data_IF_288313261262
#
_entry.id   IF_288313261262
#
_cell.length_a   1.000
_cell.length_b   1.000
_cell.length_c   1.000
_cell.angle_alpha   90.00
_cell.angle_beta   90.00
_cell.angle_gamma   90.00
#
_symmetry.space_group_name_H-M   'P 1'
#
loop_
_entity.id
_entity.type
_entity.pdbx_description
1 polymer ?
#
# COMPACT_ATOMS: atom_id res chain seq x y z
N UNK A 1 20.15 -22.23 -11.47
CA UNK A 1 20.98 -21.15 -10.98
C UNK A 1 20.87 -19.73 -9.29
N UNK A 2 20.08 -21.29 -8.47
CA UNK A 2 20.50 -20.73 -6.92
C UNK A 2 21.70 -21.58 -6.32
N UNK A 3 21.65 -22.70 -7.05
CA UNK A 3 22.79 -23.63 -6.50
C UNK A 3 23.77 -23.28 -5.39
N UNK A 4 23.85 -23.17 -4.00
CA UNK A 4 24.59 -23.07 -3.16
C UNK A 4 24.58 -21.47 -2.39
N UNK A 5 23.55 -21.10 -3.26
CA UNK A 5 23.47 -19.25 -2.90
C UNK A 5 22.92 -18.83 -1.63
N UNK A 6 22.81 -18.09 -0.56
CA UNK A 6 22.28 -17.78 0.47
C UNK A 6 21.18 -16.87 -0.39
N UNK A 7 19.56 -17.16 0.20
CA UNK A 7 18.73 -16.35 -0.45
C UNK A 7 17.49 -15.85 1.17
N UNK A 8 17.05 -15.08 0.73
CA UNK A 8 15.66 -14.41 1.19
C UNK A 8 14.59 -14.53 0.71
N UNK A 9 13.51 -15.80 1.58
CA UNK A 9 12.23 -15.89 0.56
C UNK A 9 11.41 -14.71 1.47
N UNK A 10 10.76 -14.23 0.38
CA UNK A 10 9.56 -13.23 0.77
C UNK A 10 7.90 -13.98 0.64
N UNK A 11 7.30 -13.52 1.21
CA UNK A 11 5.99 -14.68 1.61
C UNK A 11 4.74 -13.26 1.33
N UNK A 12 4.57 -12.99 0.25
CA UNK A 12 3.39 -11.58 0.27
C UNK A 12 2.00 -12.51 0.01
N UNK A 13 1.15 -12.01 0.56
CA UNK A 13 -0.42 -12.32 0.71
C UNK A 13 -1.27 -11.33 0.10
N UNK A 14 -1.93 -11.53 -0.50
CA UNK A 14 -2.79 -10.49 -0.93
C UNK A 14 -4.25 -11.66 -1.65
N UNK A 15 -5.60 -10.99 -1.89
CA UNK A 15 -6.92 -11.09 -2.05
C UNK A 15 -6.88 -10.93 -3.83
N UNK A 16 -7.06 -11.96 -4.47
CA UNK A 16 -7.74 -10.94 -5.94
C UNK A 16 -8.72 -10.56 -6.00
N UNK A 17 -9.36 -9.57 -6.63
CA UNK A 17 -10.60 -9.03 -7.29
C UNK A 17 -12.00 -9.57 -7.00
N UNK A 18 -11.84 -11.51 -7.06
CA UNK A 18 -12.46 -12.70 -6.51
C UNK A 18 -12.86 -13.05 -4.99
N UNK A 19 -11.96 -11.81 -4.39
CA UNK A 19 -11.75 -12.64 -3.22
C UNK A 19 -11.23 -14.45 -2.66
N UNK A 20 -10.07 -14.55 -3.38
CA UNK A 20 -9.61 -16.00 -3.51
C UNK A 20 -7.69 -14.99 -3.16
N UNK A 21 -7.81 -16.29 -1.55
CA UNK A 21 -6.62 -15.84 -1.03
C UNK A 21 -5.39 -16.40 -1.62
N UNK A 22 -4.23 -15.77 -2.22
CA UNK A 22 -2.88 -16.05 -2.90
C UNK A 22 -1.92 -16.07 -2.01
N UNK A 23 -1.31 -16.44 -1.75
CA UNK A 23 0.56 -16.29 -1.20
C UNK A 23 1.55 -16.24 -2.33
N UNK A 24 2.52 -15.34 -2.50
CA UNK A 24 3.29 -15.53 -3.28
C UNK A 24 4.46 -15.42 -2.76
N UNK A 25 5.44 -16.57 -3.26
CA UNK A 25 6.90 -16.92 -2.55
C UNK A 25 7.38 -15.92 -3.76
N UNK A 26 8.89 -15.47 -3.25
CA UNK A 26 9.85 -14.88 -4.11
C UNK A 26 10.89 -14.89 -3.18
N UNK A 27 12.02 -15.74 -4.21
CA UNK A 27 13.34 -15.63 -3.75
C UNK A 27 14.12 -14.55 -4.18
N UNK A 28 14.85 -13.85 -3.31
CA UNK A 28 16.01 -12.84 -3.45
C UNK A 28 17.30 -13.56 -2.80
N UNK A 29 17.91 -13.48 -4.10
CA UNK A 29 19.73 -13.43 -3.77
C UNK A 29 20.66 -12.05 -3.21
N UNK A 30 21.22 -12.31 -2.47
CA UNK A 30 22.03 -10.98 -2.19
C UNK A 30 22.71 -10.09 -2.77
N UNK A 31 22.62 -10.97 -4.79
CA UNK A 31 23.22 -10.23 -5.40
C UNK A 31 22.17 -8.82 -6.02
N UNK A 32 20.57 -8.79 -5.88
CA UNK A 32 19.81 -8.38 -5.68
C UNK A 32 18.36 -8.89 -6.78
N UNK A 33 18.85 -9.88 -7.49
CA UNK A 33 18.30 -10.84 -8.16
C UNK A 33 16.53 -11.47 -7.51
N UNK A 34 15.95 -10.89 -7.74
CA UNK A 34 14.28 -11.92 -7.67
C UNK A 34 13.73 -12.87 -8.62
N UNK A 35 13.04 -14.05 -8.22
CA UNK A 35 12.45 -15.44 -8.28
C UNK A 35 11.42 -15.17 -8.04
N UNK A 36 9.99 -15.48 -8.83
CA UNK A 36 8.54 -15.80 -7.96
C UNK A 36 9.14 -17.36 -8.53
N UNK A 37 8.43 -18.07 -7.83
CA UNK A 37 9.36 -19.57 -7.30
C UNK A 37 7.85 -20.33 -6.82
N UNK A 38 7.04 -19.82 -6.78
CA UNK A 38 5.76 -20.37 -6.29
C UNK A 38 4.53 -19.20 -5.98
N UNK A 39 3.63 -20.04 -6.38
CA UNK A 39 1.81 -19.15 -5.73
C UNK A 39 1.54 -19.91 -5.49
N UNK A 40 0.86 -20.58 -3.86
CA UNK A 40 -0.31 -20.79 -3.19
C UNK A 40 -1.21 -20.28 -3.28
N UNK A 41 -1.82 -21.08 -3.93
CA UNK A 41 -3.45 -21.10 -3.31
C UNK A 41 -4.17 -21.20 -1.78
N UNK A 42 -4.36 -20.51 -1.06
CA UNK A 42 -4.96 -20.41 0.60
C UNK A 42 -6.56 -20.28 0.25
N UNK A 43 -7.03 -20.70 -0.76
CA UNK A 43 -8.50 -20.73 -0.64
C UNK A 43 -9.23 -22.07 0.05
N UNK A 44 -9.90 -21.92 1.52
CA UNK A 44 -10.45 -22.46 1.98
C UNK A 44 -9.73 -22.96 3.13
N UNK A 45 -8.59 -22.47 3.05
CA UNK A 45 -7.23 -22.55 4.46
C UNK A 45 -7.54 -21.72 5.64
N UNK A 46 -7.28 -21.61 6.54
CA UNK A 46 -8.06 -21.12 7.43
C UNK A 46 -6.45 -20.31 7.51
N UNK A 47 -6.58 -18.85 7.78
CA UNK A 47 -5.75 -18.05 7.85
C UNK A 47 -4.51 -17.82 8.80
N UNK A 48 -4.76 -18.78 9.66
CA UNK A 48 -4.67 -18.84 11.42
C UNK A 48 -2.74 -18.88 11.24
N UNK A 49 -2.07 -18.52 12.38
CA UNK A 49 -0.81 -18.38 12.36
C UNK A 49 -0.55 -19.91 12.18
N UNK A 50 -0.76 -20.90 12.61
CA UNK A 50 -0.25 -22.22 12.59
C UNK A 50 -0.65 -22.69 10.79
N UNK A 51 -1.74 -22.82 10.14
CA UNK A 51 -1.54 -22.59 9.17
C UNK A 51 -0.31 -22.02 7.86
N UNK A 52 -0.33 -20.14 8.63
CA UNK A 52 0.89 -19.94 7.85
C UNK A 52 2.31 -20.29 8.31
N UNK A 53 2.45 -20.68 9.28
CA UNK A 53 3.79 -21.23 10.15
C UNK A 53 4.05 -22.42 8.99
N UNK A 54 2.98 -23.39 8.65
CA UNK A 54 3.14 -24.36 8.24
C UNK A 54 3.18 -24.22 6.52
N UNK A 55 2.76 -23.19 6.36
CA UNK A 55 3.40 -22.83 4.64
C UNK A 55 4.69 -22.41 4.64
N UNK A 56 5.00 -21.78 5.32
CA UNK A 56 6.28 -21.03 5.26
C UNK A 56 7.25 -22.08 5.48
N UNK A 57 7.31 -23.40 6.70
CA UNK A 57 8.28 -24.37 6.80
C UNK A 57 8.49 -24.89 5.41
N UNK A 58 7.24 -25.55 4.60
CA UNK A 58 7.25 -26.28 3.54
C UNK A 58 7.39 -25.29 2.17
N UNK A 59 7.61 -24.40 2.19
CA UNK A 59 8.43 -23.26 1.37
C UNK A 59 9.81 -23.38 1.43
N UNK A 60 10.54 -23.02 2.79
CA UNK A 60 11.89 -23.49 2.92
C UNK A 60 12.19 -24.43 2.52
N UNK A 61 11.80 -25.90 2.79
CA UNK A 61 12.35 -27.04 2.41
C UNK A 61 11.99 -27.05 0.93
N UNK A 62 10.80 -26.80 0.17
CA UNK A 62 10.93 -26.78 -1.04
C UNK A 62 11.81 -26.20 -2.14
N UNK A 63 11.82 -24.99 -1.49
CA UNK A 63 13.06 -23.51 -2.25
C UNK A 63 14.10 -24.50 -2.29
N UNK A 64 14.68 -24.84 -1.39
CA UNK A 64 15.81 -25.54 -0.64
C UNK A 64 16.06 -26.83 -1.45
N UNK A 65 15.31 -28.10 -1.61
CA UNK A 65 15.32 -28.90 -2.42
C UNK A 65 15.10 -28.35 -4.02
N UNK A 66 14.19 -27.69 -3.87
CA UNK A 66 13.95 -27.62 -6.19
C UNK A 66 15.08 -26.70 -6.52
N UNK A 67 15.67 -25.62 -5.78
CA UNK A 67 16.73 -24.66 -6.00
C UNK A 67 18.37 -24.66 -5.89
N UNK A 68 18.21 -25.66 -4.78
CA UNK A 68 19.70 -25.71 -3.67
C UNK A 68 20.63 -24.78 -3.41
N UNK A 69 19.37 -23.98 -3.07
CA UNK A 69 19.35 -22.55 -2.50
C UNK A 69 19.80 -22.70 -0.97
N UNK A 70 19.82 -22.21 0.07
CA UNK A 70 20.01 -22.07 1.32
C UNK A 70 19.34 -21.02 1.95
N UNK A 71 17.93 -21.10 2.42
CA UNK A 71 17.37 -20.02 2.95
C UNK A 71 17.66 -19.42 4.44
N UNK A 72 18.00 -18.38 4.21
CA UNK A 72 18.60 -17.72 5.62
C UNK A 72 17.68 -16.72 6.49
N UNK A 73 16.51 -15.99 5.58
CA UNK A 73 15.66 -15.40 5.87
C UNK A 73 14.12 -15.44 5.50
N UNK A 74 13.62 -14.82 5.82
CA UNK A 74 11.87 -14.67 5.62
C UNK A 74 11.38 -13.41 5.92
N UNK A 75 10.92 -12.77 4.93
CA UNK A 75 10.38 -11.60 5.05
C UNK A 75 8.68 -11.80 4.82
N UNK A 76 7.97 -11.04 5.62
CA UNK A 76 6.38 -11.28 5.02
C UNK A 76 5.40 -9.82 5.72
N UNK A 77 4.28 -10.02 5.54
CA UNK A 77 3.66 -8.77 5.50
C UNK A 77 3.38 -8.52 7.28
N UNK A 78 2.89 -7.33 8.08
CA UNK A 78 2.79 -7.35 9.46
C UNK A 78 1.34 -7.59 10.09
N UNK A 79 0.12 -8.17 9.44
CA UNK A 79 -1.14 -8.47 9.78
C UNK A 79 -0.93 -9.24 10.93
N UNK A 80 -1.59 -9.07 11.77
CA UNK A 80 -1.60 -9.95 13.36
C UNK A 80 -1.15 -11.68 13.22
N UNK A 81 -1.77 -12.07 12.47
CA UNK A 81 -1.62 -13.49 12.17
C UNK A 81 -0.73 -13.67 11.79
N UNK A 82 0.22 -13.24 11.13
CA UNK A 82 1.84 -13.31 10.15
C UNK A 82 2.37 -12.88 11.21
N UNK A 83 2.44 -11.59 12.21
CA UNK A 83 3.71 -11.51 13.28
C UNK A 83 3.05 -12.49 14.27
N UNK A 84 2.14 -13.04 14.58
CA UNK A 84 2.06 -14.44 15.29
C UNK A 84 2.41 -15.56 15.53
N UNK A 85 2.56 -15.91 13.36
CA UNK A 85 3.44 -17.01 12.79
C UNK A 85 4.80 -16.45 13.07
N UNK A 86 5.68 -15.37 12.74
CA UNK A 86 6.71 -15.34 12.82
C UNK A 86 7.39 -15.57 14.20
N UNK A 87 6.41 -15.00 15.49
CA UNK A 87 7.03 -15.23 16.95
C UNK A 87 6.86 -16.66 17.14
N UNK A 88 6.01 -18.15 16.64
CA UNK A 88 6.02 -19.10 16.57
C UNK A 88 7.11 -19.57 15.90
N UNK A 89 7.70 -19.10 14.90
CA UNK A 89 9.32 -19.46 14.05
C UNK A 89 9.78 -19.42 14.89
N UNK A 90 10.40 -18.31 15.65
CA UNK A 90 11.36 -18.15 16.46
C UNK A 90 11.93 -18.97 17.61
N UNK A 91 10.31 -19.77 18.38
CA UNK A 91 10.82 -20.53 19.06
C UNK A 91 11.18 -21.81 18.77
N UNK A 92 11.60 -22.02 17.69
CA UNK A 92 12.15 -23.31 16.90
C UNK A 92 13.45 -23.09 16.84
N UNK A 93 14.06 -23.97 17.68
CA UNK A 93 15.95 -23.51 17.86
C UNK A 93 16.43 -24.36 16.93
N UNK A 94 16.02 -24.85 15.96
CA UNK A 94 16.76 -26.06 14.60
C UNK A 94 16.21 -25.29 13.63
N UNK A 95 15.61 -23.99 13.18
CA UNK A 95 15.28 -23.24 12.34
C UNK A 95 16.56 -22.08 12.18
N UNK A 96 17.83 -21.82 11.81
CA UNK A 96 18.61 -21.56 11.43
C UNK A 96 18.43 -20.07 10.29
N UNK A 97 16.95 -19.49 10.86
CA UNK A 97 16.59 -18.69 9.76
C UNK A 97 15.77 -17.54 10.40
N UNK A 98 16.46 -16.33 9.76
CA UNK A 98 15.50 -15.16 10.54
C UNK A 98 14.37 -14.34 10.05
N UNK A 99 13.92 -14.32 10.96
CA UNK A 99 12.74 -14.03 9.98
C UNK A 99 11.45 -12.15 10.44
N UNK A 100 11.41 -11.40 9.73
CA UNK A 100 11.32 -10.43 9.61
C UNK A 100 10.35 -9.38 8.81
N UNK A 101 9.80 -8.44 9.69
CA UNK A 101 8.31 -7.69 9.02
C UNK A 101 8.81 -6.97 7.77
N UNK A 102 7.82 -6.76 6.80
CA UNK A 102 7.93 -6.19 5.22
C UNK A 102 7.56 -4.67 6.06
N UNK A 103 9.50 -4.17 5.61
CA UNK A 103 9.56 -1.92 6.03
C UNK A 103 8.46 -1.27 5.05
N UNK A 104 7.72 -2.26 3.93
CA UNK A 104 6.93 -0.93 3.16
C UNK A 104 5.46 -0.93 4.21
N UNK A 105 5.47 -2.20 4.44
CA UNK A 105 4.10 -2.25 5.61
C UNK A 105 3.90 -1.37 6.53
N UNK A 106 5.08 -1.84 7.33
CA UNK A 106 5.99 -0.62 7.99
C UNK A 106 5.41 0.82 8.05
N UNK A 107 6.00 1.26 7.02
CA UNK A 107 6.12 2.55 6.32
C UNK A 107 4.83 2.77 6.18
N UNK A 108 3.94 1.82 5.90
CA UNK A 108 2.32 2.45 5.27
C UNK A 108 1.58 2.35 7.01
N UNK A 109 1.70 1.78 7.81
CA UNK A 109 1.15 2.30 9.20
C UNK A 109 1.61 3.48 10.05
N UNK A 110 3.01 3.48 9.77
CA UNK A 110 3.64 5.08 10.13
C UNK A 110 2.72 6.13 9.90
N UNK A 111 2.60 5.99 8.15
CA UNK A 111 1.80 6.98 7.47
C UNK A 111 0.50 6.86 7.98
N UNK A 112 -0.57 5.84 8.50
CA UNK A 112 -1.45 5.91 8.70
C UNK A 112 -1.44 6.25 10.46
N UNK A 113 -0.68 6.03 11.15
CA UNK A 113 -0.65 7.00 12.69
C UNK A 113 0.29 8.53 12.57
N UNK A 114 0.38 8.94 11.05
CA UNK A 114 0.63 10.37 10.45
C UNK A 114 -0.69 11.34 10.14
N UNK A 115 -1.57 10.30 9.75
CA UNK A 115 -2.77 10.66 9.04
C UNK A 115 -3.51 11.97 10.36
N UNK A 116 -3.73 12.76 9.59
CA UNK A 116 -4.88 14.07 10.54
C UNK A 116 -6.36 13.75 10.07
N UNK A 117 -6.92 13.22 11.21
CA UNK A 117 -9.04 12.40 11.18
C UNK A 117 -9.56 13.78 9.98
N UNK A 118 -10.47 13.21 9.42
CA UNK A 118 -11.34 14.02 8.36
C UNK A 118 -10.79 14.68 6.93
N UNK A 119 -9.13 14.56 7.26
CA UNK A 119 -8.71 15.55 5.77
C UNK A 119 -8.52 14.40 4.70
N UNK A 120 -8.22 13.36 4.87
CA UNK A 120 -8.25 12.06 3.97
C UNK A 120 -9.88 12.43 3.26
N UNK A 121 -11.01 12.01 4.35
CA UNK A 121 -12.05 11.80 3.57
C UNK A 121 -12.91 13.73 2.79
N UNK A 122 -12.21 14.57 3.79
CA UNK A 122 -12.49 15.61 2.44
C UNK A 122 -11.65 15.81 1.22
N UNK A 123 -10.82 15.53 1.13
CA UNK A 123 -9.81 15.84 0.18
C UNK A 123 -10.94 14.43 -1.18
N UNK A 124 -11.14 13.17 -0.55
CA UNK A 124 -11.79 12.08 -1.19
C UNK A 124 -12.78 12.61 -1.81
N UNK A 125 -13.85 13.29 -1.14
CA UNK A 125 -15.18 13.77 -0.93
C UNK A 125 -14.87 14.94 -2.40
N UNK A 126 -14.40 15.50 -2.55
CA UNK A 126 -13.93 16.49 -3.82
C UNK A 126 -13.23 15.74 -4.65
N UNK A 127 -12.73 15.10 -4.31
CA UNK A 127 -11.70 14.56 -5.98
C UNK A 127 -12.78 13.92 -6.27
N UNK A 128 -13.36 12.74 -5.76
CA UNK A 128 -14.72 11.96 -6.29
C UNK A 128 -15.70 12.63 -6.88
N UNK A 129 -16.15 13.90 -6.39
CA UNK A 129 -17.15 14.67 -7.53
C UNK A 129 -16.80 15.41 -8.83
N UNK A 130 -15.63 15.71 -8.22
CA UNK A 130 -14.51 16.19 -9.78
C UNK A 130 -14.51 15.06 -10.73
N UNK A 131 -14.51 13.59 -10.56
CA UNK A 131 -13.94 12.87 -11.51
C UNK A 131 -15.10 11.93 -11.47
N UNK A 132 -16.47 11.55 -11.06
CA UNK A 132 -17.73 10.73 -11.20
C UNK A 132 -18.88 11.97 -11.29
N UNK A 133 -18.62 12.80 -11.12
CA UNK A 133 -19.95 13.84 -11.67
C UNK A 133 -19.60 14.23 -12.98
N UNK A 134 -20.52 14.33 -14.03
CA UNK A 134 -20.42 14.00 -15.39
C UNK A 134 -20.00 15.60 -15.81
N UNK A 135 -20.94 16.33 -15.09
CA UNK A 135 -20.86 17.73 -15.26
C UNK A 135 -19.77 18.89 -15.13
N UNK A 136 -19.21 18.37 -13.07
CA UNK A 136 -18.36 18.85 -12.79
C UNK A 136 -16.63 18.43 -13.57
N UNK A 137 -16.92 17.31 -13.91
CA UNK A 137 -15.88 16.01 -14.45
C UNK A 137 -15.76 17.02 -16.15
N UNK A 138 -16.51 16.98 -17.03
CA UNK A 138 -16.29 17.90 -18.18
C UNK A 138 -16.13 18.91 -18.15
N UNK A 139 -16.59 20.11 -17.44
CA UNK A 139 -16.26 21.08 -17.20
C UNK A 139 -14.80 21.77 -16.65
N UNK A 140 -14.59 20.87 -15.57
CA UNK A 140 -13.10 21.12 -14.74
C UNK A 140 -12.09 20.45 -15.97
N UNK A 141 -12.46 19.23 -17.16
CA UNK A 141 -11.13 19.54 -18.24
C UNK A 141 -11.70 20.36 -19.06
N UNK A 142 -12.25 21.18 -19.45
CA UNK A 142 -12.25 22.10 -20.05
C UNK A 142 -11.88 23.41 -19.63
N UNK A 143 -11.93 23.47 -18.32
CA UNK A 143 -10.90 24.54 -17.49
C UNK A 143 -9.39 24.02 -17.63
N UNK A 144 -8.79 22.95 -17.98
CA UNK A 144 -7.46 22.59 -17.97
C UNK A 144 -7.03 21.39 -16.40
N UNK A 145 -7.68 21.32 -16.39
CA UNK A 145 -7.83 20.13 -14.94
C UNK A 145 -7.03 19.43 -15.22
N UNK A 146 -5.63 19.05 -14.14
CA UNK A 146 -4.65 17.92 -14.56
C UNK A 146 -5.93 16.28 -13.98
N UNK A 147 -4.92 15.50 -13.85
CA UNK A 147 -5.44 13.95 -14.08
C UNK A 147 -5.27 13.71 -12.31
N UNK A 148 -5.87 13.58 -11.55
CA UNK A 148 -6.47 13.01 -10.32
C UNK A 148 -6.62 11.92 -9.69
N UNK A 149 -5.44 10.96 -9.11
CA UNK A 149 -5.29 9.85 -9.05
C UNK A 149 -6.15 9.93 -7.31
N UNK A 150 -7.31 8.64 -7.20
CA UNK A 150 -7.88 8.48 -6.04
C UNK A 150 -6.92 8.12 -5.35
N UNK A 151 -6.74 8.01 -3.78
CA UNK A 151 -6.66 7.43 -2.82
C UNK A 151 -7.17 5.80 -2.46
N UNK A 152 -6.08 5.13 -2.30
CA UNK A 152 -6.16 3.86 -1.82
C UNK A 152 -5.43 3.60 -0.76
N UNK A 153 -6.60 2.95 -0.21
CA UNK A 153 -6.59 2.41 1.52
C UNK A 153 -5.37 1.63 1.77
N UNK A 154 -4.73 1.02 0.58
CA UNK A 154 -3.82 0.07 1.30
C UNK A 154 -2.49 0.68 1.14
N UNK A 155 -1.96 1.86 0.46
CA UNK A 155 -0.57 2.33 0.15
C UNK A 155 -0.67 3.98 0.43
N UNK A 156 0.00 4.42 1.40
CA UNK A 156 0.37 5.98 1.28
C UNK A 156 0.87 6.66 0.76
N UNK A 157 1.30 6.01 -0.56
CA UNK A 157 1.82 6.79 -1.40
C UNK A 157 0.56 7.25 -2.37
N UNK A 158 -0.50 6.71 -2.73
CA UNK A 158 -1.92 7.28 -3.42
C UNK A 158 -2.42 8.16 -2.62
N UNK A 159 -2.44 8.13 -1.36
CA UNK A 159 -2.90 8.93 -0.50
C UNK A 159 -1.85 10.81 -0.64
N UNK A 160 -0.46 10.24 -0.63
CA UNK A 160 0.31 11.40 -1.01
C UNK A 160 0.29 12.12 -2.87
N UNK A 161 -0.16 11.12 -3.58
CA UNK A 161 -0.29 11.39 -4.55
C UNK A 161 -1.38 12.45 -4.99
N UNK A 162 -2.71 11.81 -4.26
CA UNK A 162 -4.24 12.54 -4.06
C UNK A 162 -4.24 13.83 -3.55
N UNK A 163 -3.45 14.03 -2.22
CA UNK A 163 -3.36 15.22 -1.79
C UNK A 163 -2.93 15.73 -2.78
N UNK A 164 -1.49 15.80 -3.29
CA UNK A 164 -1.16 16.18 -4.29
C UNK A 164 -1.58 16.77 -5.87
N UNK A 165 -2.10 16.20 -5.94
CA UNK A 165 -3.07 16.32 -6.99
C UNK A 165 -4.17 17.40 -6.86
N UNK A 166 -5.01 17.13 -5.44
CA UNK A 166 -5.41 18.88 -4.90
C UNK A 166 -5.14 19.59 -4.73
N UNK A 167 -4.02 19.61 -4.35
CA UNK A 167 -3.55 21.42 -4.17
C UNK A 167 -3.02 21.96 -5.50
N UNK A 168 -2.56 20.86 -6.93
CA UNK A 168 -2.26 21.31 -7.86
C UNK A 168 -3.32 21.89 -8.43
N UNK A 169 -4.31 21.47 -8.16
CA UNK A 169 -5.70 21.70 -9.06
C UNK A 169 -6.75 22.77 -8.25
N UNK A 170 -6.58 23.28 -6.82
CA UNK A 170 -6.98 23.93 -6.58
C UNK A 170 -7.66 25.16 -6.61
N UNK A 171 -6.64 26.13 -7.72
CA UNK A 171 -7.28 27.29 -8.56
C UNK A 171 -8.06 26.82 -9.69
N UNK A 172 -8.68 25.71 -9.77
CA UNK A 172 -9.38 25.44 -10.89
C UNK A 172 -10.50 24.79 -10.81
N UNK A 173 -10.25 24.18 -9.09
CA UNK A 173 -11.43 24.22 -8.46
C UNK A 173 -12.11 24.93 -7.95
N UNK A 174 -11.39 25.92 -7.25
CA UNK A 174 -11.65 27.48 -6.88
C UNK A 174 -12.62 28.14 -8.08
N UNK A 175 -12.19 28.20 -8.70
CA UNK A 175 -12.24 28.99 -10.24
C UNK A 175 -13.96 28.54 -10.72
N UNK A 176 -13.81 26.81 -10.94
CA UNK A 176 -15.03 25.92 -11.14
C UNK A 176 -16.10 26.55 -10.26
N UNK A 177 -15.92 26.34 -8.71
CA UNK A 177 -17.22 26.74 -8.05
C UNK A 177 -17.60 28.26 -7.88
N UNK A 178 -16.60 29.31 -8.24
CA UNK A 178 -16.94 30.69 -8.49
C UNK A 178 -17.91 30.64 -10.06
N UNK A 179 -17.52 30.53 -11.02
CA UNK A 179 -17.99 30.12 -12.30
C UNK A 179 -19.51 29.50 -12.34
N UNK A 180 -20.12 28.06 -11.47
CA UNK A 180 -20.87 27.19 -11.09
C UNK A 180 -21.37 27.37 -9.76
N UNK A 181 -21.92 28.05 -9.35
CA UNK A 181 -22.18 28.44 -8.05
C UNK A 181 -23.41 27.96 -7.45
N UNK A 182 -24.19 27.89 -8.56
CA UNK A 182 -25.39 27.41 -8.28
C UNK A 182 -26.24 25.72 -9.03
N UNK A 183 -24.96 25.46 -9.48
CA UNK A 183 -25.05 24.09 -9.59
C UNK A 183 -24.42 22.91 -9.21
N UNK A 184 -23.12 23.51 -8.66
CA UNK A 184 -22.11 22.75 -7.62
C UNK A 184 -22.54 22.22 -5.91
N UNK A 185 -22.27 21.34 -5.67
CA UNK A 185 -22.20 20.47 -4.72
C UNK A 185 -22.18 21.36 -3.20
N UNK A 186 -23.20 22.52 -2.65
CA UNK A 186 -22.52 22.45 -1.36
C UNK A 186 -21.39 22.31 -0.13
N UNK A 187 -20.97 21.41 -0.25
CA UNK A 187 -20.28 20.55 0.63
C UNK A 187 -18.90 20.53 -0.11
N UNK A 188 -18.62 19.84 -1.68
CA UNK A 188 -17.66 19.70 -2.40
C UNK A 188 -17.22 21.63 -2.56
N UNK A 189 -18.27 22.59 -2.95
CA UNK A 189 -17.31 23.77 -2.55
C UNK A 189 -17.02 24.03 -1.20
N UNK A 190 -17.78 24.09 -0.20
CA UNK A 190 -17.06 24.36 1.12
C UNK A 190 -15.85 23.75 1.22
N UNK A 191 -15.67 23.02 1.07
CA UNK A 191 -14.21 22.29 1.34
C UNK A 191 -13.12 22.69 0.19
N UNK A 192 -13.57 23.19 -0.64
CA UNK A 192 -12.37 23.69 -1.91
C UNK A 192 -12.07 25.04 -1.37
N UNK A 193 -13.12 25.87 -0.45
CA UNK A 193 -12.57 27.04 -0.29
C UNK A 193 -12.43 27.70 1.38
N UNK A 194 -11.68 26.12 1.66
CA UNK A 194 -11.27 25.66 3.33
C UNK A 194 -9.79 26.01 3.33
N UNK A 195 -9.45 27.34 3.32
CA UNK A 195 -8.37 27.32 3.82
C UNK A 195 -7.44 26.76 5.13
N UNK A 196 -8.00 26.57 6.37
CA UNK A 196 -7.57 25.64 7.08
C UNK A 196 -7.62 23.80 6.20
N UNK A 197 -8.12 23.51 5.80
CA UNK A 197 -8.11 22.26 5.05
C UNK A 197 -6.76 22.71 4.00
N UNK A 198 -6.71 23.46 3.21
CA UNK A 198 -5.71 23.79 2.62
C UNK A 198 -3.81 23.30 3.02
N UNK A 199 -3.87 24.26 4.37
CA UNK A 199 -2.98 24.27 4.75
C UNK A 199 -2.32 23.05 5.76
N UNK A 200 -3.66 22.52 5.82
CA UNK A 200 -3.49 20.96 6.83
C UNK A 200 -3.44 20.08 5.70
N UNK A 201 -3.57 19.97 4.46
CA UNK A 201 -2.97 19.19 2.93
C UNK A 201 -1.53 19.10 3.35
N UNK A 202 -1.29 21.24 2.75
CA UNK A 202 0.10 20.80 2.80
C UNK A 202 1.34 20.37 3.68
N UNK A 203 0.72 20.92 5.05
CA UNK A 203 1.40 20.59 6.83
C UNK A 203 1.54 18.81 5.92
N UNK A 204 0.49 17.77 6.03
CA UNK A 204 0.32 16.59 5.58
C UNK A 204 1.25 16.24 4.84
N UNK A 205 1.42 16.43 3.26
CA UNK A 205 2.03 16.17 2.36
C UNK A 205 3.49 16.37 2.76
N UNK A 206 3.91 17.01 3.27
CA UNK A 206 5.52 17.26 4.01
C UNK A 206 5.41 16.35 4.90
N UNK A 207 4.88 15.68 5.93
CA UNK A 207 5.16 14.88 6.35
C UNK A 207 5.54 13.50 5.92
N UNK A 208 4.38 13.29 4.91
CA UNK A 208 4.30 11.86 4.09
C UNK A 208 5.17 12.12 3.28
N UNK A 209 5.69 13.12 2.63
CA UNK A 209 6.85 12.77 1.30
C UNK A 209 8.23 12.45 2.45
N UNK A 210 8.72 12.72 3.52
CA UNK A 210 9.71 12.11 4.33
C UNK A 210 9.71 10.81 4.36
N UNK A 211 8.37 9.91 4.22
CA UNK A 211 8.32 8.38 3.94
C UNK A 211 8.14 7.88 2.61
N UNK A 212 7.97 8.62 1.87
CA UNK A 212 8.14 7.62 0.27
C UNK A 212 8.98 8.25 -0.27
N UNK A 213 10.20 9.10 -0.18
CA UNK A 213 11.23 9.33 -0.78
C UNK A 213 12.10 8.37 0.09
N UNK A 214 11.86 7.64 1.12
CA UNK A 214 12.32 6.46 1.67
C UNK A 214 12.48 5.43 0.85
N UNK A 215 11.63 4.80 0.24
CA UNK A 215 11.03 3.81 -0.39
C UNK A 215 11.43 3.93 -2.01
N UNK A 216 11.43 4.78 -2.81
CA UNK A 216 11.78 4.98 -4.24
C UNK A 216 12.96 5.00 -4.37
N UNK A 217 13.87 3.76 -3.67
CA UNK A 217 15.38 3.98 -4.21
C UNK A 217 15.21 2.24 -4.53
#
# INVERSE_FOLDING_TARGET
>A
MLQGKTVCVSLDGWSKIRNEPIICVVLYTKDGDSFLVQTVDTSGKSHTADCLLTIAKNTIVESQDTFGCQVRSVVTDNAANVAKMRTEFQKEDNLNVITYGCSAHLLNLLAKDLSIPGIKDHVVTVVKYFKYVYFANTKYREAGGLKISLALDVRWNSLVHCLQGFISNLPVFIKFCEENCEEIDGNASAKVHDLSLKRNIEDLIKRLQSISITFDC
#
